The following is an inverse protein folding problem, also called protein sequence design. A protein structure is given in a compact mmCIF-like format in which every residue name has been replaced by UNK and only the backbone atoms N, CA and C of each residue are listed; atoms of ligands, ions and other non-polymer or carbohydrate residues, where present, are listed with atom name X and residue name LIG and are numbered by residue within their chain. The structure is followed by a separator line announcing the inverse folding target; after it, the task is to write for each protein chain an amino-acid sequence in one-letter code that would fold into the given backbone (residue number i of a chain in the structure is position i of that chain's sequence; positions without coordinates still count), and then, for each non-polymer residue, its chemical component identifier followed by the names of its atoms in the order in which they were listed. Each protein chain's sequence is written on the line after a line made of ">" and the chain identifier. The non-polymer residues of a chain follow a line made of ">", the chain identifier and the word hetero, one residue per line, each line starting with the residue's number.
data_IF_021404463364
#
_entry.id   IF_021404463364
#
_cell.length_a   1.000
_cell.length_b   1.000
_cell.length_c   1.000
_cell.angle_alpha   90.00
_cell.angle_beta   90.00
_cell.angle_gamma   90.00
#
_symmetry.space_group_name_H-M   'P 1'
#
loop_
_entity.id
_entity.type
_entity.pdbx_description
1 polymer ?
#
# COMPACT_ATOMS: atom_id res chain seq x y z
N UNK A 1 -0.78 -2.27 -36.44
CA UNK A 1 -0.92 -2.84 -35.97
C UNK A 1 0.15 -1.95 -34.60
N UNK A 2 -0.02 -0.85 -33.99
CA UNK A 2 0.56 -0.13 -33.29
C UNK A 2 1.87 -0.94 -32.26
N UNK A 3 3.05 -1.40 -32.63
CA UNK A 3 3.64 -1.62 -31.62
C UNK A 3 3.93 -0.93 -30.08
N UNK A 4 3.50 -1.92 -29.44
CA UNK A 4 3.27 -1.76 -27.90
C UNK A 4 4.46 -1.36 -27.55
N UNK A 5 5.02 0.08 -27.27
CA UNK A 5 6.22 0.65 -26.33
C UNK A 5 6.24 -0.51 -25.23
N UNK A 6 8.08 -1.02 -25.17
CA UNK A 6 8.19 -1.80 -24.01
C UNK A 6 7.75 -0.80 -22.48
N UNK A 7 7.10 -1.71 -21.46
CA UNK A 7 6.98 -0.90 -20.06
C UNK A 7 8.15 -0.89 -19.75
N UNK A 8 8.20 0.37 -19.18
CA UNK A 8 9.44 0.31 -18.08
C UNK A 8 10.11 -0.30 -17.15
N UNK A 9 9.08 -1.13 -16.69
CA UNK A 9 9.34 -2.76 -15.74
C UNK A 9 10.21 -3.36 -16.70
N UNK A 10 9.70 -3.27 -17.93
CA UNK A 10 10.48 -4.29 -18.81
C UNK A 10 11.88 -4.43 -19.29
N UNK A 11 12.19 -2.62 -19.47
CA UNK A 11 13.38 -2.16 -19.32
C UNK A 11 14.72 -2.03 -18.14
N UNK A 12 13.97 -2.21 -17.01
CA UNK A 12 14.41 -2.05 -15.51
C UNK A 12 14.47 -3.56 -15.85
N UNK A 13 14.34 -4.47 -15.69
CA UNK A 13 14.01 -6.02 -15.84
C UNK A 13 14.99 -6.27 -16.69
N UNK A 14 15.65 -6.02 -17.99
CA UNK A 14 16.48 -6.30 -19.40
C UNK A 14 18.02 -5.45 -18.73
N UNK A 15 17.82 -4.35 -18.01
CA UNK A 15 18.83 -3.28 -17.08
C UNK A 15 19.54 -4.96 -16.07
N UNK A 16 18.96 -4.99 -15.20
CA UNK A 16 19.57 -5.53 -14.30
C UNK A 16 19.72 -6.95 -14.73
N UNK A 17 19.03 -7.87 -15.60
CA UNK A 17 19.66 -8.97 -16.62
C UNK A 17 21.19 -8.86 -17.23
N UNK A 18 21.46 -7.42 -17.55
CA UNK A 18 23.20 -7.02 -17.99
C UNK A 18 23.73 -6.99 -16.75
N UNK A 19 23.34 -6.92 -15.31
CA UNK A 19 23.93 -6.43 -14.34
C UNK A 19 24.72 -7.76 -14.04
N UNK A 20 24.23 -8.85 -14.07
CA UNK A 20 24.29 -9.87 -13.32
C UNK A 20 25.22 -10.82 -14.18
N UNK A 21 26.29 -10.41 -15.36
CA UNK A 21 27.35 -11.08 -15.56
C UNK A 21 27.20 -10.90 -16.93
N UNK A 22 28.12 -11.53 -17.34
CA UNK A 22 28.64 -11.91 -18.73
C UNK A 22 27.58 -13.15 -19.10
N UNK A 23 27.78 -13.38 -20.39
CA UNK A 23 27.04 -14.57 -20.98
C UNK A 23 27.16 -15.97 -20.62
N UNK A 24 28.64 -15.97 -20.67
CA UNK A 24 29.10 -17.38 -20.02
C UNK A 24 29.04 -17.55 -18.41
N UNK A 25 28.70 -16.84 -17.68
CA UNK A 25 28.68 -16.07 -16.07
C UNK A 25 26.64 -16.64 -16.31
N UNK A 26 26.26 -16.15 -17.11
CA UNK A 26 24.73 -16.09 -17.04
C UNK A 26 24.07 -17.70 -16.95
N UNK A 27 24.22 -18.15 -17.98
CA UNK A 27 23.60 -19.62 -18.60
C UNK A 27 23.76 -20.20 -17.23
N UNK A 28 24.98 -20.17 -15.97
CA UNK A 28 25.13 -21.14 -15.31
C UNK A 28 24.83 -20.41 -13.85
N UNK A 29 24.02 -19.70 -13.65
CA UNK A 29 23.52 -18.85 -12.60
C UNK A 29 21.93 -18.70 -12.49
N UNK A 30 21.20 -18.43 -13.68
CA UNK A 30 20.13 -17.61 -13.54
C UNK A 30 19.10 -19.41 -14.18
N UNK A 31 18.91 -20.00 -13.10
CA UNK A 31 18.01 -21.71 -13.48
C UNK A 31 16.70 -21.01 -14.06
N UNK A 32 16.33 -20.34 -13.80
CA UNK A 32 15.14 -20.14 -13.99
C UNK A 32 14.32 -18.35 -13.76
N UNK A 33 13.60 -17.61 -14.83
CA UNK A 33 12.79 -16.68 -14.66
C UNK A 33 11.78 -16.24 -14.89
N UNK A 34 10.70 -15.98 -13.86
CA UNK A 34 9.66 -15.84 -14.32
C UNK A 34 9.08 -14.48 -14.05
N UNK A 35 8.58 -14.09 -15.14
CA UNK A 35 7.77 -12.56 -15.50
C UNK A 35 6.84 -12.68 -14.76
N UNK A 36 6.11 -12.18 -13.67
CA UNK A 36 4.79 -12.15 -13.44
C UNK A 36 4.06 -10.06 -13.91
N UNK A 37 3.53 -10.08 -14.98
CA UNK A 37 2.74 -9.51 -15.71
C UNK A 37 2.32 -8.47 -14.34
N UNK A 38 2.64 -6.90 -15.09
CA UNK A 38 1.94 -5.96 -13.80
C UNK A 38 0.24 -6.40 -13.85
N UNK A 39 -0.12 -5.99 -12.72
CA UNK A 39 -1.76 -6.01 -12.47
C UNK A 39 -2.02 -4.41 -12.40
N UNK A 40 -2.51 -3.79 -13.53
CA UNK A 40 -3.57 -2.28 -13.49
C UNK A 40 -4.28 -2.58 -12.40
N UNK A 41 -3.54 -1.61 -11.16
CA UNK A 41 -4.95 -1.82 -10.33
C UNK A 41 -5.39 -0.18 -10.28
N UNK A 42 -6.46 0.07 -9.68
CA UNK A 42 -7.58 1.59 -10.05
C UNK A 42 -7.64 1.65 -8.21
N UNK A 43 -7.40 3.53 -8.70
CA UNK A 43 -7.35 4.39 -7.60
C UNK A 43 -8.57 5.11 -7.82
N UNK A 44 -9.04 5.25 -6.16
CA UNK A 44 -10.12 5.99 -5.68
C UNK A 44 -9.48 7.04 -4.77
N UNK A 45 -10.73 8.19 -4.69
CA UNK A 45 -10.64 9.57 -4.05
C UNK A 45 -10.89 9.12 -2.61
N UNK A 46 -9.99 9.89 -1.89
CA UNK A 46 -9.59 10.23 -0.15
C UNK A 46 -11.53 9.86 0.00
N UNK A 47 -11.38 9.05 0.78
CA UNK A 47 -12.97 9.14 1.55
C UNK A 47 -13.57 10.30 1.86
N UNK A 48 -14.67 11.12 1.99
CA UNK A 48 -14.93 12.39 2.33
C UNK A 48 -15.01 12.63 3.79
N UNK A 49 -15.22 11.51 4.74
CA UNK A 49 -15.06 11.38 6.21
C UNK A 49 -13.83 11.49 6.71
N UNK A 50 -12.74 11.19 6.17
CA UNK A 50 -11.36 10.83 6.30
C UNK A 50 -10.58 12.36 6.89
N UNK A 51 -10.23 11.99 8.40
CA UNK A 51 -9.61 13.81 8.63
C UNK A 51 -8.53 14.05 7.80
N UNK A 52 -8.55 15.60 7.26
CA UNK A 52 -7.41 16.08 5.81
C UNK A 52 -6.34 16.39 6.52
N UNK A 53 -6.05 16.36 7.80
CA UNK A 53 -4.63 16.06 8.39
C UNK A 53 -3.91 14.90 7.84
N UNK A 54 -4.84 13.81 7.60
CA UNK A 54 -4.14 12.53 7.75
C UNK A 54 -3.97 12.48 6.04
N UNK A 55 -4.72 12.51 5.54
CA UNK A 55 -4.90 12.73 3.44
C UNK A 55 -3.66 13.70 3.23
N UNK A 56 -3.31 14.71 4.01
CA UNK A 56 -2.45 15.83 3.76
C UNK A 56 -1.08 15.18 3.99
N UNK A 57 -1.16 13.86 5.04
CA UNK A 57 -0.24 13.01 5.60
C UNK A 57 0.40 11.76 4.73
N UNK A 58 -0.43 11.68 3.79
CA UNK A 58 -0.44 10.50 2.75
C UNK A 58 0.57 10.87 1.91
N UNK A 59 -0.29 11.93 1.61
CA UNK A 59 0.13 12.78 0.07
C UNK A 59 1.51 13.42 0.48
N UNK A 60 2.06 13.66 1.62
CA UNK A 60 3.42 14.17 1.43
C UNK A 60 4.36 13.01 1.34
N UNK A 61 3.75 11.73 1.80
CA UNK A 61 4.82 11.04 1.00
C UNK A 61 4.35 9.53 -0.06
N UNK A 62 3.86 10.75 -1.18
CA UNK A 62 3.56 10.14 -2.00
C UNK A 62 2.33 9.07 -2.65
N UNK A 63 1.52 9.76 -2.16
CA UNK A 63 -0.12 8.83 -1.96
C UNK A 63 -1.17 9.47 -2.18
N UNK A 64 -1.20 10.01 -3.62
CA UNK A 64 -2.20 11.07 -4.21
C UNK A 64 -3.33 10.77 -3.93
N UNK A 65 -3.47 9.21 -4.40
CA UNK A 65 -4.96 8.68 -3.91
C UNK A 65 -4.58 7.00 -3.55
N UNK A 66 -5.28 7.32 -2.71
CA UNK A 66 -4.95 5.20 -2.43
C UNK A 66 -5.78 4.52 -3.47
N UNK A 67 -5.71 3.02 -3.59
CA UNK A 67 -6.38 1.71 -4.18
C UNK A 67 -7.19 1.55 -3.71
N UNK A 68 -8.66 1.27 -5.01
CA UNK A 68 -9.53 0.81 -4.52
C UNK A 68 -9.87 0.16 -3.41
N UNK A 69 -9.00 -1.00 -3.34
CA UNK A 69 -9.44 -2.31 -2.28
C UNK A 69 -8.99 -1.75 -1.16
N UNK A 70 -8.16 -0.55 -0.69
CA UNK A 70 -8.10 0.63 0.53
C UNK A 70 -8.93 1.10 0.62
N UNK A 71 -9.46 1.98 0.14
CA UNK A 71 -10.54 2.60 0.13
C UNK A 71 -11.99 1.58 0.25
N UNK A 72 -12.17 0.61 -0.44
CA UNK A 72 -13.49 -0.10 0.14
C UNK A 72 -13.19 -0.76 1.66
N UNK A 73 -11.99 -1.37 1.87
CA UNK A 73 -11.93 -1.82 3.18
C UNK A 73 -11.96 -0.72 4.32
N UNK A 74 -11.62 0.31 4.15
CA UNK A 74 -11.43 1.55 4.94
C UNK A 74 -12.88 1.88 5.13
N UNK A 75 -13.77 1.90 3.97
CA UNK A 75 -15.07 2.18 4.19
C UNK A 75 -15.87 1.23 5.24
N UNK A 76 -15.84 0.08 4.54
CA UNK A 76 -16.01 -0.75 5.55
C UNK A 76 -15.77 -0.82 7.66
N UNK A 77 -14.87 -0.83 7.73
CA UNK A 77 -14.23 -0.72 8.54
C UNK A 77 -14.70 0.68 9.19
N UNK A 78 -14.23 1.82 8.78
CA UNK A 78 -15.53 3.05 9.37
C UNK A 78 -17.16 2.81 9.30
N UNK A 79 -17.45 2.16 9.21
CA UNK A 79 -18.99 1.51 9.09
C UNK A 79 -19.35 1.08 10.21
N UNK A 80 -18.31 0.38 10.74
CA UNK A 80 -17.84 -0.43 12.10
C UNK A 80 -18.09 -1.67 11.74
N UNK A 81 -18.28 -2.34 10.37
CA UNK A 81 -17.93 -3.35 9.90
C UNK A 81 -16.46 -4.46 10.23
N UNK A 82 -16.59 -5.54 10.11
CA UNK A 82 -15.38 -6.58 10.59
C UNK A 82 -14.52 -6.86 8.34
N UNK A 83 -13.39 -6.50 8.53
CA UNK A 83 -12.97 -6.63 7.24
C UNK A 83 -11.62 -7.46 7.22
N UNK A 84 -11.51 -8.38 6.63
CA UNK A 84 -10.56 -9.24 6.10
C UNK A 84 -10.17 -8.96 4.63
N UNK A 85 -8.73 -8.03 5.13
CA UNK A 85 -7.89 -7.80 3.67
C UNK A 85 -7.26 -8.75 3.13
N UNK A 86 -7.24 -9.57 1.98
CA UNK A 86 -6.46 -10.50 1.59
C UNK A 86 -5.82 -10.14 0.56
N UNK A 87 -4.39 -9.41 0.35
CA UNK A 87 -3.75 -9.18 -1.26
C UNK A 87 -2.29 -9.49 -0.66
N UNK A 88 -1.75 -9.15 -1.84
CA UNK A 88 -0.26 -9.18 -2.19
C UNK A 88 0.67 -8.53 -0.98
N UNK A 89 1.87 -8.76 -0.80
CA UNK A 89 2.95 -8.18 -0.11
C UNK A 89 2.68 -6.68 -0.54
N UNK A 90 3.23 -6.21 -0.03
CA UNK A 90 3.93 -4.57 -0.34
C UNK A 90 2.29 -3.82 -1.24
N UNK A 91 0.74 -4.16 -0.91
CA UNK A 91 -0.08 -3.80 -1.39
C UNK A 91 -0.51 -2.52 -0.58
N UNK A 92 -0.05 -2.09 0.37
CA UNK A 92 -0.17 -0.91 1.46
C UNK A 92 -1.46 -1.19 2.37
N UNK A 93 -1.83 -2.29 2.78
CA UNK A 93 -2.46 -2.70 3.37
C UNK A 93 -3.12 -1.85 4.91
N UNK A 94 -1.58 -1.11 5.54
CA UNK A 94 -1.37 -0.56 6.18
C UNK A 94 -2.58 0.69 6.12
N UNK A 95 -2.59 1.31 5.05
CA UNK A 95 -3.51 2.83 5.10
C UNK A 95 -5.42 2.46 5.41
N UNK A 96 -5.42 1.10 4.89
CA UNK A 96 -7.03 0.11 5.09
C UNK A 96 -7.55 0.18 6.39
N UNK A 97 -6.65 0.07 7.57
CA UNK A 97 -7.03 0.08 8.89
C UNK A 97 -6.47 1.56 9.53
N UNK A 98 -5.77 2.01 9.10
CA UNK A 98 -4.91 3.10 9.75
C UNK A 98 -6.06 4.44 9.75
N UNK A 99 -6.78 4.54 8.39
CA UNK A 99 -7.30 5.58 8.28
C UNK A 99 -8.43 5.53 8.66
N UNK A 100 -9.32 4.64 8.82
CA UNK A 100 -10.83 5.15 9.68
C UNK A 100 -10.58 5.26 11.46
N UNK A 101 -8.86 4.20 11.79
CA UNK A 101 -8.59 4.07 12.89
C UNK A 101 -8.11 5.55 13.69
N UNK A 102 -7.27 6.36 12.79
CA UNK A 102 -6.60 7.57 13.29
C UNK A 102 -7.84 8.46 13.24
N UNK A 103 -8.62 8.48 12.42
CA UNK A 103 -9.76 9.72 11.93
C UNK A 103 -10.67 9.20 13.05
N UNK A 104 -11.28 7.79 13.77
CA UNK A 104 -12.13 8.18 14.59
C UNK A 104 -11.71 8.72 15.97
N UNK A 105 -9.70 8.28 16.25
CA UNK A 105 -9.33 8.63 17.58
C UNK A 105 -9.31 10.40 17.31
N UNK A 106 -8.69 11.14 15.89
CA UNK A 106 -9.06 12.57 15.59
C UNK A 106 -9.86 13.22 16.35
N UNK A 107 -10.94 12.58 15.86
CA UNK A 107 -12.65 12.91 15.89
C UNK A 107 -13.05 13.17 17.11
N UNK A 108 -12.60 12.12 17.97
CA UNK A 108 -13.16 11.91 19.37
C UNK A 108 -12.41 12.77 20.90
N UNK A 109 -11.55 13.56 20.40
CA UNK A 109 -10.63 14.29 21.09
C UNK A 109 -11.36 15.22 22.01
N UNK A 110 -11.23 15.06 23.66
CA UNK A 110 -12.13 16.20 24.33
C UNK A 110 -11.81 17.37 24.20
N UNK A 111 -12.64 18.27 24.58
CA UNK A 111 -12.05 19.61 24.85
C UNK A 111 -10.83 19.77 25.49
N UNK A 112 -10.58 18.90 26.15
CA UNK A 112 -9.34 19.02 27.65
C UNK A 112 -8.07 18.89 26.83
N UNK A 113 -8.30 18.26 25.40
CA UNK A 113 -7.24 17.15 24.83
C UNK A 113 -6.75 16.49 25.18
N UNK A 114 -7.57 15.50 25.68
CA UNK A 114 -7.24 13.68 26.10
C UNK A 114 -7.96 13.46 24.87
N UNK A 115 -7.50 12.17 24.76
CA UNK A 115 -7.97 10.90 23.19
C UNK A 115 -10.05 10.68 23.98
N UNK A 116 -10.16 10.40 23.43
CA UNK A 116 -11.47 9.93 23.64
C UNK A 116 -12.03 8.35 23.30
N UNK A 117 -11.05 8.19 22.38
CA UNK A 117 -10.94 7.20 21.52
C UNK A 117 -10.20 6.62 21.57
N UNK A 118 -9.63 5.35 21.52
CA UNK A 118 -8.30 4.67 21.45
C UNK A 118 -8.15 3.42 20.62
N UNK A 119 -7.01 3.32 19.41
CA UNK A 119 -7.15 2.33 18.99
C UNK A 119 -6.03 1.26 19.34
N UNK A 120 -6.64 -0.54 19.36
CA UNK A 120 -5.58 -1.31 19.55
C UNK A 120 -5.04 -1.88 18.11
N UNK A 121 -4.20 -1.70 17.90
CA UNK A 121 -2.97 -2.24 16.86
C UNK A 121 -2.33 -3.80 17.40
N UNK A 122 -2.73 -5.00 16.57
CA UNK A 122 -1.90 -6.33 17.13
C UNK A 122 -1.19 -6.16 16.17
N UNK A 123 0.20 -6.62 16.09
CA UNK A 123 1.58 -7.14 14.83
C UNK A 123 1.78 -8.70 15.40
N UNK A 124 2.04 -9.68 14.97
CA UNK A 124 2.41 -10.96 14.97
C UNK A 124 3.86 -10.72 15.81
N UNK A 125 4.57 -9.67 15.18
CA UNK A 125 6.22 -9.52 15.87
C UNK A 125 6.51 -8.12 16.05
N UNK A 126 7.44 -7.85 16.91
CA UNK A 126 7.79 -6.23 17.21
C UNK A 126 8.50 -5.79 16.10
N UNK A 127 9.34 -6.45 14.89
CA UNK A 127 9.73 -5.56 13.69
C UNK A 127 8.22 -5.29 12.94
N UNK A 128 7.39 -5.96 13.00
CA UNK A 128 6.15 -5.71 11.93
C UNK A 128 5.41 -4.28 12.55
N UNK A 129 5.55 -4.28 13.89
CA UNK A 129 4.82 -3.01 14.85
C UNK A 129 5.73 -2.19 14.65
N UNK A 130 7.12 -2.37 15.22
CA UNK A 130 7.70 -0.50 14.23
C UNK A 130 7.91 -0.32 13.01
N UNK A 131 7.68 -0.75 12.15
CA UNK A 131 7.48 -0.79 10.96
C UNK A 131 6.24 -0.19 10.10
N UNK A 132 5.36 0.72 11.10
CA UNK A 132 3.78 0.73 11.20
C UNK A 132 3.73 2.24 11.23
#
# INVERSE_FOLDING_TARGET
>A
MPSRAPSPAADTAHRLLGLLGTPSTREERLTHLHLVPGRSGEHLPWPTWADPRLVAAWRARGVDEPWSHQVQAAEAAYAGRHVVLSTGTASGKSLAFQLPALTRVLAARRPNGRPGATTLYLSPTKALAQAS
#
